data_IF_920897818822
#
_entry.id   IF_920897818822
#
_cell.length_a   1.000
_cell.length_b   1.000
_cell.length_c   1.000
_cell.angle_alpha   90.00
_cell.angle_beta   90.00
_cell.angle_gamma   90.00
#
_symmetry.space_group_name_H-M   'P 1'
#
loop_
_entity.id
_entity.type
_entity.pdbx_description
1 polymer ?
#
# COMPACT_ATOMS: atom_id res chain seq x y z
N UNK A 1 32.88 -24.02 -54.44
CA UNK A 1 34.48 -22.88 -55.02
C UNK A 1 34.16 -21.96 -53.88
N UNK A 2 34.98 -21.26 -53.40
CA UNK A 2 35.77 -20.35 -52.83
C UNK A 2 35.29 -19.41 -52.56
N UNK A 3 35.27 -18.12 -51.79
CA UNK A 3 35.30 -16.60 -51.41
C UNK A 3 36.49 -15.96 -51.88
N UNK A 4 37.01 -14.96 -51.48
CA UNK A 4 36.39 -13.89 -50.87
C UNK A 4 36.81 -12.45 -50.87
N UNK A 5 36.51 -11.96 -49.91
CA UNK A 5 37.34 -10.36 -49.37
C UNK A 5 37.26 -8.92 -50.38
N UNK A 6 36.77 -8.12 -49.19
CA UNK A 6 37.79 -7.02 -49.06
C UNK A 6 36.60 -5.74 -48.25
N UNK A 7 36.76 -5.43 -47.46
CA UNK A 7 37.60 -4.29 -46.42
C UNK A 7 37.79 -3.02 -47.48
N UNK A 8 37.36 -1.95 -46.47
CA UNK A 8 37.44 -1.57 -45.19
C UNK A 8 37.21 0.05 -45.26
N UNK A 9 37.51 1.33 -44.17
CA UNK A 9 38.14 0.97 -42.62
C UNK A 9 36.81 1.35 -41.74
N UNK A 10 36.27 1.72 -40.40
CA UNK A 10 37.67 1.89 -39.42
C UNK A 10 37.91 3.45 -39.03
N UNK A 11 37.77 3.66 -37.64
CA UNK A 11 37.93 4.51 -36.85
C UNK A 11 37.55 4.41 -35.05
N UNK A 12 39.13 4.65 -34.22
CA UNK A 12 38.89 4.47 -33.11
C UNK A 12 38.77 6.00 -32.38
N UNK A 13 38.17 5.67 -31.35
CA UNK A 13 38.69 6.20 -29.84
C UNK A 13 37.80 6.44 -28.57
N UNK A 14 38.86 5.76 -27.54
CA UNK A 14 37.82 5.75 -26.15
C UNK A 14 37.41 7.28 -25.65
N UNK A 15 36.70 6.96 -25.06
CA UNK A 15 36.03 8.71 -24.09
C UNK A 15 35.67 7.51 -22.51
N UNK A 16 36.64 7.62 -21.65
CA UNK A 16 36.23 7.43 -20.13
C UNK A 16 35.64 8.52 -19.54
N UNK A 17 34.25 8.63 -18.65
CA UNK A 17 33.85 10.12 -18.56
C UNK A 17 33.72 9.29 -17.02
N UNK A 18 34.59 9.30 -15.90
CA UNK A 18 34.14 9.47 -14.53
C UNK A 18 33.77 10.37 -14.32
N UNK A 19 32.79 11.28 -13.09
CA UNK A 19 32.73 12.10 -12.41
C UNK A 19 33.68 11.74 -11.21
N UNK A 20 34.83 12.51 -11.18
CA UNK A 20 35.15 13.10 -9.95
C UNK A 20 34.64 12.99 -8.56
N UNK A 21 35.29 12.51 -7.32
CA UNK A 21 34.73 13.02 -6.13
C UNK A 21 35.20 14.28 -5.46
N UNK A 22 34.51 14.98 -5.19
CA UNK A 22 34.38 15.99 -4.41
C UNK A 22 33.21 16.85 -3.93
N UNK A 23 32.67 16.87 -2.91
CA UNK A 23 33.51 17.82 -1.24
C UNK A 23 32.86 17.37 -0.15
N UNK A 24 33.43 17.57 0.67
CA UNK A 24 32.73 17.07 2.38
C UNK A 24 32.05 18.57 2.67
N UNK A 25 31.13 17.92 3.18
CA UNK A 25 29.97 18.64 4.34
C UNK A 25 30.20 17.91 5.80
N UNK A 26 31.05 18.41 6.61
CA UNK A 26 30.73 17.95 8.27
C UNK A 26 30.48 19.53 8.38
N UNK A 27 29.05 19.59 8.87
CA UNK A 27 28.48 20.35 10.01
C UNK A 27 27.78 19.53 11.16
N UNK A 28 28.37 19.42 12.32
CA UNK A 28 28.08 18.89 13.41
C UNK A 28 27.55 19.95 13.99
N UNK A 29 26.19 19.69 14.51
CA UNK A 29 25.80 20.22 15.95
C UNK A 29 23.65 19.78 16.05
N UNK A 30 23.97 18.20 16.49
CA UNK A 30 23.63 17.89 17.45
C UNK A 30 22.47 19.16 18.86
N UNK A 31 21.47 18.17 18.29
CA UNK A 31 20.17 18.39 19.67
C UNK A 31 19.33 17.36 19.84
N UNK A 32 18.97 16.55 20.76
CA UNK A 32 18.54 15.00 20.96
C UNK A 32 16.96 14.83 20.40
N UNK A 33 17.23 13.70 20.13
CA UNK A 33 15.92 13.33 19.47
C UNK A 33 15.98 11.94 18.74
N UNK A 34 15.42 10.46 19.17
CA UNK A 34 16.15 9.37 18.76
C UNK A 34 15.86 9.20 17.17
N UNK A 35 16.26 10.28 16.03
CA UNK A 35 16.15 9.62 14.33
C UNK A 35 16.49 8.20 14.15
N UNK A 36 15.64 7.40 13.56
CA UNK A 36 16.06 6.23 13.19
C UNK A 36 17.15 6.41 12.03
N UNK A 37 17.97 5.71 11.89
CA UNK A 37 18.90 6.25 10.50
C UNK A 37 18.21 4.69 9.40
N UNK A 38 18.22 5.40 8.78
CA UNK A 38 17.86 4.39 7.78
C UNK A 38 19.01 4.14 6.39
N UNK A 39 19.98 3.95 7.10
CA UNK A 39 20.99 3.43 5.67
C UNK A 39 20.34 2.79 4.40
N UNK A 40 19.89 3.77 3.58
CA UNK A 40 19.32 3.58 1.96
C UNK A 40 20.76 3.65 1.55
N UNK A 41 21.86 2.79 1.17
CA UNK A 41 22.96 2.45 0.11
C UNK A 41 21.92 1.92 -0.90
N UNK A 42 22.51 2.06 -2.08
CA UNK A 42 22.44 1.73 -3.13
C UNK A 42 21.21 0.41 -4.07
N UNK A 43 20.41 0.95 -4.18
CA UNK A 43 19.23 0.42 -4.54
C UNK A 43 17.71 1.30 -5.66
N UNK A 44 18.60 2.27 -6.29
CA UNK A 44 17.56 3.10 -7.30
C UNK A 44 17.10 2.52 -8.44
N UNK A 45 16.09 1.37 -8.38
CA UNK A 45 15.67 1.01 -9.66
C UNK A 45 13.69 0.72 -8.87
N UNK A 46 13.20 1.64 -9.27
CA UNK A 46 11.72 1.42 -8.97
C UNK A 46 10.97 0.77 -7.79
N UNK A 47 11.60 0.54 -6.93
CA UNK A 47 10.36 0.14 -6.09
C UNK A 47 9.51 0.77 -4.89
N UNK A 48 8.32 0.87 -5.47
CA UNK A 48 7.32 2.22 -4.78
C UNK A 48 7.33 1.35 -3.68
N UNK A 49 7.11 2.50 -2.68
CA UNK A 49 7.22 1.54 -0.55
C UNK A 49 6.31 1.10 -0.59
N UNK A 50 6.42 -0.63 0.06
CA UNK A 50 5.23 -0.91 0.22
C UNK A 50 4.24 -0.42 1.59
N UNK A 51 3.41 0.35 1.50
CA UNK A 51 2.73 0.15 2.23
C UNK A 51 2.03 -0.53 3.16
N UNK A 52 2.09 -0.13 4.66
CA UNK A 52 1.84 -1.31 5.65
C UNK A 52 0.09 -1.19 6.07
N UNK A 53 -0.41 -0.50 5.14
CA UNK A 53 -2.12 -0.58 5.15
C UNK A 53 -2.37 0.05 3.94
N UNK A 54 -4.05 -0.23 3.53
CA UNK A 54 -4.24 0.74 2.06
C UNK A 54 -4.28 2.51 2.36
N UNK A 55 -4.09 3.05 1.56
CA UNK A 55 -4.18 4.14 1.26
C UNK A 55 -6.16 5.06 1.47
N UNK A 56 -5.99 5.57 2.72
CA UNK A 56 -7.20 5.56 3.52
C UNK A 56 -7.74 7.41 3.29
N UNK A 57 -8.87 7.64 3.23
CA UNK A 57 -9.28 9.22 3.11
C UNK A 57 -10.07 9.13 3.95
N UNK A 58 -10.29 10.40 4.60
CA UNK A 58 -11.71 11.01 5.09
C UNK A 58 -12.63 11.27 4.36
N UNK A 59 -14.12 11.29 4.02
CA UNK A 59 -15.24 11.74 3.37
C UNK A 59 -16.32 11.59 4.45
N UNK A 60 -16.88 12.45 4.19
CA UNK A 60 -17.96 13.03 5.43
C UNK A 60 -17.88 12.37 6.41
N UNK A 61 -16.34 12.57 7.19
CA UNK A 61 -16.26 11.93 8.43
C UNK A 61 -16.24 10.44 8.54
N UNK A 62 -16.66 9.88 7.36
CA UNK A 62 -16.09 8.26 7.46
C UNK A 62 -14.95 8.14 7.01
N UNK A 63 -13.96 6.97 7.09
CA UNK A 63 -12.82 6.09 6.94
C UNK A 63 -13.11 5.54 5.75
N UNK A 64 -12.45 5.74 4.55
CA UNK A 64 -12.57 5.08 3.67
C UNK A 64 -11.30 4.90 2.73
N UNK A 65 -11.49 3.72 1.99
CA UNK A 65 -10.58 3.23 0.66
C UNK A 65 -11.14 3.41 -0.26
N UNK A 66 -9.83 2.96 -1.26
CA UNK A 66 -10.38 2.86 -3.12
C UNK A 66 -10.22 1.16 -3.43
N UNK A 67 -10.89 0.60 -3.92
CA UNK A 67 -10.35 -0.50 -4.74
C UNK A 67 -8.94 -0.71 -5.20
N UNK A 68 -8.59 -0.14 -5.68
CA UNK A 68 -7.41 0.42 -6.00
C UNK A 68 -6.23 0.58 -4.86
N UNK A 69 -6.31 1.54 -3.87
CA UNK A 69 -5.82 1.14 -3.06
C UNK A 69 -5.62 -0.35 -2.18
N UNK A 70 -6.83 -0.77 -2.69
CA UNK A 70 -6.98 -2.24 -1.71
C UNK A 70 -5.81 -3.01 -3.00
N UNK A 71 -5.90 -3.03 -3.91
CA UNK A 71 -5.01 -3.98 -5.31
C UNK A 71 -3.82 -3.61 -4.97
N UNK A 72 -3.37 -2.64 -4.69
CA UNK A 72 -1.98 -2.07 -3.85
C UNK A 72 -1.79 -2.63 -2.83
N UNK A 73 -2.00 -2.59 -2.16
CA UNK A 73 -2.29 -3.44 -0.85
C UNK A 73 -2.05 -4.57 -0.85
N UNK A 74 -2.93 -5.51 -1.17
CA UNK A 74 -2.95 -6.53 -1.07
C UNK A 74 -1.97 -7.33 -2.71
N UNK A 75 -1.23 -6.84 -3.35
CA UNK A 75 -0.50 -7.18 -4.63
C UNK A 75 -1.24 -7.93 -5.39
N UNK A 76 -2.08 -7.55 -5.81
CA UNK A 76 -3.73 -8.10 -6.63
C UNK A 76 -3.92 -7.12 -7.57
N UNK A 77 -4.12 -7.63 -9.24
CA UNK A 77 -4.45 -7.29 -10.44
C UNK A 77 -5.94 -6.04 -9.74
N UNK A 78 -6.27 -4.67 -9.59
CA UNK A 78 -7.33 -3.92 -9.52
C UNK A 78 -8.45 -5.26 -10.14
N UNK A 79 -8.80 -5.20 -11.25
CA UNK A 79 -9.56 -5.98 -12.09
C UNK A 79 -10.33 -7.57 -11.17
N UNK A 80 -9.09 -7.90 -10.53
CA UNK A 80 -9.74 -9.34 -9.67
C UNK A 80 -10.15 -8.78 -7.98
N UNK A 81 -9.93 -7.75 -7.58
CA UNK A 81 -10.35 -6.63 -6.87
C UNK A 81 -11.95 -6.32 -6.88
N UNK A 82 -12.47 -5.69 -8.08
CA UNK A 82 -14.06 -5.55 -8.55
C UNK A 82 -14.48 -6.80 -8.61
N UNK A 83 -13.49 -7.64 -9.57
CA UNK A 83 -14.31 -9.21 -9.49
C UNK A 83 -15.08 -9.93 -8.22
N UNK A 84 -14.33 -9.78 -7.41
CA UNK A 84 -14.37 -10.17 -5.89
C UNK A 84 -15.34 -9.50 -5.46
N UNK A 85 -15.43 -7.73 -5.18
CA UNK A 85 -16.57 -7.02 -4.76
C UNK A 85 -18.18 -7.58 -5.21
N UNK A 86 -17.42 -7.64 -6.58
CA UNK A 86 -19.11 -8.39 -7.76
C UNK A 86 -19.84 -9.59 -6.98
N UNK A 87 -19.05 -10.40 -6.74
CA UNK A 87 -18.83 -11.77 -6.11
C UNK A 87 -19.04 -11.70 -4.60
N UNK A 88 -18.88 -10.81 -4.02
CA UNK A 88 -19.55 -11.02 -2.15
C UNK A 88 -20.77 -11.52 -1.92
N UNK A 89 -20.86 -12.71 -1.23
CA UNK A 89 -21.95 -13.05 -0.66
C UNK A 89 -22.19 -12.26 0.84
N UNK A 90 -23.20 -11.47 0.38
CA UNK A 90 -23.21 -10.23 1.32
C UNK A 90 -24.61 -10.04 1.35
N UNK A 91 -25.44 -9.45 2.31
CA UNK A 91 -26.92 -8.96 1.94
C UNK A 91 -26.57 -7.24 1.12
N UNK A 92 -27.91 -7.01 -0.11
CA UNK A 92 -27.88 -6.15 -0.61
C UNK A 92 -27.86 -4.53 0.12
N UNK A 93 -28.18 -4.60 1.48
CA UNK A 93 -27.75 -3.33 2.18
C UNK A 93 -26.31 -3.39 2.72
N UNK A 94 -25.78 -3.64 3.37
CA UNK A 94 -24.07 -4.18 3.48
C UNK A 94 -23.48 -3.67 2.19
N UNK A 95 -23.99 -4.30 1.24
CA UNK A 95 -23.76 -4.29 -0.64
C UNK A 95 -23.68 -2.76 -0.39
N UNK A 96 -25.18 -2.29 -0.65
CA UNK A 96 -25.28 -0.77 -1.03
C UNK A 96 -24.29 0.32 0.27
N UNK A 97 -24.14 0.10 1.64
CA UNK A 97 -23.44 0.99 2.40
C UNK A 97 -21.85 0.91 2.56
N UNK A 98 -21.51 -0.19 2.15
CA UNK A 98 -20.11 -0.47 2.43
C UNK A 98 -19.02 -0.18 0.90
N UNK A 99 -19.42 -0.52 -0.11
CA UNK A 99 -18.92 -0.58 -1.63
C UNK A 99 -19.91 0.36 -2.57
N UNK A 100 -19.59 1.88 -2.53
CA UNK A 100 -20.04 2.44 -3.57
C UNK A 100 -19.53 2.48 -4.81
N UNK A 101 -20.08 2.33 -5.80
CA UNK A 101 -19.69 2.40 -7.18
C UNK A 101 -19.10 3.60 -7.64
N UNK A 102 -17.75 4.12 -8.24
CA UNK A 102 -17.04 5.54 -8.44
C UNK A 102 -15.99 4.66 -9.86
N UNK A 103 -15.63 5.80 -10.70
CA UNK A 103 -14.90 5.91 -11.77
C UNK A 103 -13.85 6.63 -11.55
N UNK A 104 -11.94 6.16 -11.73
CA UNK A 104 -11.01 6.75 -12.00
C UNK A 104 -10.95 7.39 -13.38
N UNK A 105 -10.42 8.08 -13.88
CA UNK A 105 -9.84 8.90 -15.14
C UNK A 105 -7.98 8.31 -15.03
N UNK A 106 -8.08 7.49 -16.56
CA UNK A 106 -7.03 7.33 -16.89
C UNK A 106 -6.43 8.33 -18.39
N UNK A 107 -5.22 8.83 -18.41
CA UNK A 107 -4.70 9.34 -19.82
C UNK A 107 -4.38 8.03 -20.34
N UNK A 108 -4.83 8.55 -21.60
CA UNK A 108 -4.45 7.19 -22.73
C UNK A 108 -3.51 7.50 -23.72
N UNK A 109 -2.56 6.96 -24.48
CA UNK A 109 -1.59 7.21 -25.08
C UNK A 109 -2.09 8.29 -25.79
N UNK A 110 -3.25 7.97 -26.87
CA UNK A 110 -3.55 9.18 -28.09
C UNK A 110 -4.25 10.45 -27.14
N UNK A 111 -3.58 10.74 -26.09
CA UNK A 111 -3.93 12.15 -25.29
C UNK A 111 -5.66 12.13 -24.84
N UNK A 112 -6.46 11.02 -25.52
CA UNK A 112 -7.72 10.97 -24.58
C UNK A 112 -8.06 10.55 -23.58
N UNK A 113 -8.77 10.88 -22.36
CA UNK A 113 -9.16 10.07 -21.23
C UNK A 113 -10.25 9.26 -21.13
N UNK A 114 -9.85 8.45 -20.31
CA UNK A 114 -10.98 6.58 -20.28
C UNK A 114 -11.69 6.60 -18.37
N UNK A 115 -12.44 6.22 -18.88
CA UNK A 115 -12.90 6.29 -17.48
C UNK A 115 -12.64 4.74 -16.83
N UNK A 116 -12.49 4.01 -16.13
CA UNK A 116 -12.49 2.62 -15.45
C UNK A 116 -13.39 2.66 -14.14
N UNK A 117 -13.77 1.58 -13.99
CA UNK A 117 -14.81 1.20 -12.75
C UNK A 117 -13.82 1.03 -11.62
N UNK A 118 -14.29 1.74 -10.64
CA UNK A 118 -13.43 1.19 -9.27
C UNK A 118 -14.65 1.94 -7.84
N UNK A 119 -14.30 1.26 -6.80
CA UNK A 119 -15.62 1.33 -5.30
C UNK A 119 -14.27 2.15 -4.95
N UNK A 120 -15.44 3.19 -3.95
CA UNK A 120 -15.18 3.77 -2.22
C UNK A 120 -15.60 2.43 -1.55
N UNK A 121 -14.80 2.30 -0.45
CA UNK A 121 -15.15 1.05 0.07
C UNK A 121 -14.84 1.89 1.59
N UNK A 122 -15.97 1.22 2.71
CA UNK A 122 -16.10 1.65 3.89
C UNK A 122 -14.89 0.55 4.92
N UNK A 123 -14.68 1.12 5.90
CA UNK A 123 -13.98 0.69 6.98
C UNK A 123 -14.33 -1.43 7.14
N UNK A 124 -16.05 -1.25 7.06
CA UNK A 124 -16.70 -2.69 7.43
C UNK A 124 -16.23 -3.57 5.91
N UNK A 125 -16.75 -2.52 4.75
CA UNK A 125 -16.58 -2.99 3.88
C UNK A 125 -15.20 -4.10 2.99
N UNK A 126 -13.81 -3.13 4.11
CA UNK A 126 -12.57 -3.53 3.70
C UNK A 126 -12.30 -4.69 3.97
N UNK A 127 -12.47 -4.61 5.83
CA UNK A 127 -12.62 -5.98 6.50
C UNK A 127 -13.22 -7.14 6.04
N UNK A 128 -14.51 -6.89 5.54
CA UNK A 128 -15.13 -7.82 4.75
C UNK A 128 -14.36 -8.51 3.51
N UNK A 129 -13.67 -7.54 2.37
CA UNK A 129 -13.37 -8.38 1.57
C UNK A 129 -12.14 -8.85 1.87
N UNK A 130 -11.19 -7.80 2.97
CA UNK A 130 -9.55 -8.58 3.32
C UNK A 130 -9.43 -10.16 3.71
N UNK A 131 -11.12 -10.54 4.41
CA UNK A 131 -11.30 -11.80 5.18
C UNK A 131 -10.73 -12.82 4.03
N UNK A 132 -11.66 -12.45 2.47
CA UNK A 132 -11.79 -12.99 1.65
C UNK A 132 -10.57 -13.35 0.73
N UNK A 133 -9.10 -12.79 1.35
CA UNK A 133 -8.28 -13.00 0.57
C UNK A 133 -7.21 -13.86 1.11
N UNK A 134 -6.22 -14.06 0.05
CA UNK A 134 -5.40 -14.98 0.59
C UNK A 134 -3.44 -14.61 -0.13
N UNK A 135 -2.37 -15.00 0.47
CA UNK A 135 -1.43 -14.28 0.23
C UNK A 135 -0.65 -13.79 1.43
N UNK A 136 0.89 -13.86 1.87
CA UNK A 136 1.20 -13.03 2.90
C UNK A 136 0.89 -11.80 3.71
N UNK A 137 0.59 -10.85 2.65
CA UNK A 137 -0.01 -9.59 3.69
C UNK A 137 -1.81 -9.41 3.69
N UNK A 138 -2.04 -10.59 3.41
CA UNK A 138 -3.78 -11.16 3.71
C UNK A 138 -3.47 -11.64 5.33
N UNK A 139 -2.35 -12.68 5.48
CA UNK A 139 -2.42 -13.54 6.48
C UNK A 139 -1.75 -12.45 7.44
N UNK A 140 -1.10 -11.26 7.45
CA UNK A 140 -0.88 -10.44 8.23
C UNK A 140 -1.78 -9.66 8.61
N UNK A 141 -2.38 -9.49 7.72
CA UNK A 141 -4.12 -8.31 8.13
C UNK A 141 -5.04 -9.04 8.92
N UNK A 142 -5.03 -10.17 8.94
CA UNK A 142 -5.66 -11.23 9.48
C UNK A 142 -5.49 -11.19 10.83
N UNK A 143 -4.37 -11.21 11.33
CA UNK A 143 -2.92 -11.71 12.42
C UNK A 143 -3.50 -10.54 13.14
N UNK A 144 -3.28 -9.44 12.54
CA UNK A 144 -3.26 -7.95 13.13
C UNK A 144 -4.65 -8.02 13.35
N UNK A 145 -5.71 -8.11 12.98
CA UNK A 145 -7.05 -8.02 13.46
C UNK A 145 -7.35 -8.89 14.78
N UNK A 146 -7.07 -10.47 14.19
CA UNK A 146 -7.48 -11.05 15.43
C UNK A 146 -7.07 -10.77 17.18
N UNK A 147 -5.22 -9.68 17.09
CA UNK A 147 -4.10 -9.40 17.82
C UNK A 147 -5.40 -8.35 18.67
N UNK A 148 -5.99 -7.52 17.51
CA UNK A 148 -6.95 -5.86 18.16
C UNK A 148 -7.86 -6.63 18.78
N UNK A 149 -8.29 -7.95 17.79
CA UNK A 149 -9.49 -8.37 18.81
C UNK A 149 -9.66 -8.79 20.43
N UNK A 150 -8.35 -9.54 20.24
CA UNK A 150 -7.76 -9.98 21.50
C UNK A 150 -7.42 -9.03 22.80
N UNK A 151 -6.84 -7.85 22.39
CA UNK A 151 -7.11 -6.61 22.87
C UNK A 151 -8.04 -5.35 23.54
N UNK A 152 -9.08 -5.86 22.52
CA UNK A 152 -10.54 -5.25 23.30
C UNK A 152 -11.33 -6.27 24.25
N UNK A 153 -10.60 -7.71 23.61
CA UNK A 153 -11.77 -8.46 25.02
C UNK A 153 -10.74 -8.24 26.06
N UNK A 154 -9.54 -8.18 26.15
CA UNK A 154 -8.59 -8.16 27.82
C UNK A 154 -9.00 -6.92 27.97
N UNK A 155 -9.48 -5.83 27.51
CA UNK A 155 -9.82 -4.35 28.27
C UNK A 155 -11.25 -4.63 28.69
N UNK A 156 -12.14 -5.36 27.92
CA UNK A 156 -13.77 -5.48 28.80
C UNK A 156 -13.66 -6.83 30.01
N UNK A 157 -12.38 -7.71 29.52
CA UNK A 157 -12.50 -8.82 30.65
C UNK A 157 -12.10 -8.18 31.86
N UNK A 158 -11.57 -7.26 31.92
CA UNK A 158 -10.87 -6.20 33.34
C UNK A 158 -12.30 -6.28 34.42
N UNK A 159 -12.26 -7.03 35.31
CA UNK A 159 -13.86 -7.18 36.25
C UNK A 159 -13.74 -5.58 36.87
N UNK A 160 -14.90 -4.56 36.54
CA UNK A 160 -15.21 -3.32 36.88
C UNK A 160 -15.69 -3.77 38.96
N UNK A 161 -15.09 -4.99 39.53
CA UNK A 161 -15.05 -4.58 40.69
C UNK A 161 -14.15 -4.06 41.70
N UNK A 162 -13.91 -2.85 41.25
CA UNK A 162 -12.90 -2.22 42.55
C UNK A 162 -13.72 -0.49 42.55
N UNK A 163 -14.70 -0.43 42.35
CA UNK A 163 -15.48 1.21 42.78
C UNK A 163 -15.94 1.18 43.72
N UNK A 164 -17.32 0.24 44.02
CA UNK A 164 -18.25 0.21 44.90
C UNK A 164 -18.07 0.29 46.44
N UNK A 165 -16.94 -0.28 46.82
CA UNK A 165 -16.98 -0.26 48.14
C UNK A 165 -16.59 0.88 49.25
N UNK A 166 -16.37 1.73 48.67
CA UNK A 166 -15.55 2.78 49.42
C UNK A 166 -17.03 4.26 50.22
N UNK A 167 -17.96 3.94 50.07
CA UNK A 167 -19.18 4.74 50.73
C UNK A 167 -20.15 4.39 51.33
N UNK A 168 -19.42 3.63 52.44
CA UNK A 168 -19.98 3.23 53.76
C UNK A 168 -18.79 3.38 55.11
N UNK A 169 -18.60 4.64 55.23
CA UNK A 169 -17.91 4.85 56.42
C UNK A 169 -18.52 6.11 56.92
#
# INVERSE_FOLDING_TARGET
RAGPVSAGPGSMLTGISTPVRLTTYKVVESLGGEFIEFNIEAATMATVPTLAQPEIRIINGQAVTSSLAVADYFIKRHADVIRKIESLECSTLFRQRNFAFTSISINQPNGGTRKLPCYQITRDGFAFLAMGFTGKRAAQFKEAYINAFNQMEKQLSIPSVLSDAAHNA
#
